data_IF_821692756916
#
_entry.id   IF_821692756916
#
_cell.length_a   1.000
_cell.length_b   1.000
_cell.length_c   1.000
_cell.angle_alpha   90.00
_cell.angle_beta   90.00
_cell.angle_gamma   90.00
#
_symmetry.space_group_name_H-M   'P 1'
#
loop_
_entity.id
_entity.type
_entity.pdbx_description
1 polymer ?
#
# COMPACT_ATOMS: atom_id res chain seq x y z
N UNK A 1 -47.29 -30.88 -14.42
CA UNK A 1 -46.60 -29.55 -15.11
C UNK A 1 -46.13 -28.61 -13.97
N UNK A 2 -44.88 -28.71 -13.71
CA UNK A 2 -44.34 -27.87 -11.75
C UNK A 2 -43.07 -27.54 -12.46
N UNK A 3 -43.21 -26.85 -12.63
CA UNK A 3 -41.85 -26.19 -13.16
C UNK A 3 -40.80 -25.50 -12.04
N UNK A 4 -39.61 -26.00 -11.92
CA UNK A 4 -38.59 -25.77 -10.92
C UNK A 4 -38.16 -24.32 -11.06
N UNK A 5 -38.37 -23.72 -10.21
CA UNK A 5 -37.40 -22.31 -9.85
C UNK A 5 -35.82 -22.55 -10.35
N UNK A 6 -34.97 -21.81 -11.34
CA UNK A 6 -33.85 -21.76 -10.95
C UNK A 6 -33.53 -20.88 -10.14
N UNK A 7 -32.87 -20.85 -9.05
CA UNK A 7 -32.15 -19.94 -8.25
C UNK A 7 -30.51 -19.31 -9.12
N UNK A 8 -30.59 -18.11 -9.41
CA UNK A 8 -29.51 -17.83 -9.96
C UNK A 8 -28.46 -18.46 -8.88
N UNK A 9 -27.56 -18.77 -9.58
CA UNK A 9 -25.82 -19.13 -9.52
C UNK A 9 -25.31 -18.71 -11.11
N UNK A 10 -24.53 -17.44 -10.86
CA UNK A 10 -23.87 -17.28 -11.73
C UNK A 10 -22.86 -18.33 -11.83
N UNK A 11 -22.84 -19.22 -12.60
CA UNK A 11 -21.58 -19.81 -12.41
C UNK A 11 -20.43 -19.58 -13.54
N UNK A 12 -19.55 -18.65 -12.92
CA UNK A 12 -17.87 -18.76 -13.23
C UNK A 12 -17.38 -19.90 -13.17
N UNK A 13 -17.38 -20.20 -14.28
CA UNK A 13 -16.48 -21.17 -15.08
C UNK A 13 -15.26 -20.63 -14.61
N UNK A 14 -14.78 -21.37 -13.65
CA UNK A 14 -13.09 -21.55 -13.26
C UNK A 14 -12.68 -22.51 -14.40
N UNK A 15 -12.05 -21.53 -15.57
CA UNK A 15 -11.14 -22.48 -16.28
C UNK A 15 -9.94 -22.42 -15.44
N UNK A 16 -10.02 -24.59 -15.26
CA UNK A 16 -8.47 -24.82 -15.42
C UNK A 16 -7.61 -23.99 -15.75
N UNK A 17 -6.60 -23.52 -14.59
CA UNK A 17 -5.61 -22.81 -15.00
C UNK A 17 -5.17 -21.34 -15.18
N UNK A 18 -6.12 -20.86 -15.48
CA UNK A 18 -6.22 -19.12 -15.48
C UNK A 18 -6.21 -18.80 -14.28
N UNK A 19 -5.04 -18.22 -14.01
CA UNK A 19 -4.52 -17.52 -12.77
C UNK A 19 -3.94 -15.78 -12.70
N UNK A 20 -4.15 -14.77 -11.99
CA UNK A 20 -3.82 -14.13 -11.08
C UNK A 20 -2.94 -13.78 -10.01
N UNK A 21 -2.18 -13.25 -9.86
CA UNK A 21 -1.71 -13.21 -8.42
C UNK A 21 -0.94 -11.61 -8.20
N UNK A 22 -2.00 -11.13 -7.39
CA UNK A 22 -1.55 -9.38 -7.09
C UNK A 22 -0.20 -9.32 -5.99
N UNK A 23 0.65 -8.74 -6.22
CA UNK A 23 1.41 -8.91 -4.75
C UNK A 23 2.05 -7.22 -5.01
N UNK A 24 2.71 -6.50 -3.92
CA UNK A 24 3.77 -5.45 -3.72
C UNK A 24 5.14 -5.33 -3.57
N UNK A 25 5.95 -4.56 -4.03
CA UNK A 25 7.56 -4.75 -3.92
C UNK A 25 7.59 -5.02 -2.40
N UNK A 26 7.17 -5.02 -1.37
CA UNK A 26 7.15 -6.15 -0.15
C UNK A 26 6.62 -7.31 0.06
N UNK A 27 5.55 -7.84 -0.98
CA UNK A 27 5.63 -9.43 -0.80
C UNK A 27 3.96 -9.08 -0.85
N UNK A 28 3.08 -10.21 -0.27
CA UNK A 28 1.88 -10.78 -0.74
C UNK A 28 1.66 -11.70 -2.11
N UNK A 29 2.59 -12.27 -2.42
CA UNK A 29 2.38 -13.62 -3.18
C UNK A 29 1.73 -14.80 -2.78
N UNK A 30 0.56 -14.84 -3.82
CA UNK A 30 -0.16 -16.31 -3.08
C UNK A 30 -1.59 -15.32 -3.38
N UNK A 31 -2.73 -16.33 -3.58
CA UNK A 31 -4.41 -16.06 -3.67
C UNK A 31 -4.64 -14.90 -2.46
N UNK A 32 -4.84 -14.11 -2.54
CA UNK A 32 -5.38 -13.12 -1.15
C UNK A 32 -4.55 -13.11 -0.19
N UNK A 33 -2.73 -12.99 -0.10
CA UNK A 33 -2.10 -13.11 0.91
C UNK A 33 -1.78 -11.15 0.76
N UNK A 34 -2.08 -10.84 2.38
CA UNK A 34 -1.75 -9.50 2.53
C UNK A 34 -0.12 -9.33 2.79
N UNK A 35 0.13 -8.26 1.75
CA UNK A 35 1.64 -7.25 1.88
C UNK A 35 1.62 -6.78 3.27
N UNK A 36 3.47 -6.35 3.41
CA UNK A 36 3.57 -5.77 4.36
C UNK A 36 3.29 -4.33 4.45
N UNK A 37 3.16 -3.77 5.66
CA UNK A 37 2.74 -2.15 5.93
C UNK A 37 3.72 -1.30 5.10
N UNK A 38 3.06 -0.66 4.91
CA UNK A 38 3.25 1.31 4.52
C UNK A 38 3.51 2.34 5.00
N UNK A 39 4.51 2.97 5.00
CA UNK A 39 4.34 4.78 5.73
C UNK A 39 3.75 5.65 4.37
N UNK A 40 3.04 6.67 5.16
CA UNK A 40 3.14 7.97 3.82
C UNK A 40 4.07 7.96 3.48
N UNK A 41 4.02 8.91 1.91
CA UNK A 41 5.12 9.01 0.97
C UNK A 41 5.57 7.92 0.37
N UNK A 42 5.75 6.46 0.76
CA UNK A 42 5.91 5.46 0.19
C UNK A 42 5.75 5.17 -0.87
N UNK A 43 6.23 4.97 -2.22
CA UNK A 43 5.89 4.30 -3.57
C UNK A 43 5.27 3.18 -3.44
N UNK A 44 4.12 3.41 -3.84
CA UNK A 44 3.84 1.76 -3.63
C UNK A 44 4.00 1.12 -5.64
N UNK A 45 4.56 -0.45 -5.76
CA UNK A 45 4.30 -0.99 -7.19
C UNK A 45 3.88 -1.90 -6.97
N UNK A 46 2.63 -2.13 -7.68
CA UNK A 46 2.05 -3.31 -7.73
C UNK A 46 2.01 -3.98 -8.84
N UNK A 47 2.39 -5.40 -8.73
CA UNK A 47 2.39 -6.17 -9.78
C UNK A 47 1.44 -7.14 -9.86
N UNK A 48 1.12 -7.53 -10.83
CA UNK A 48 0.20 -8.79 -11.25
C UNK A 48 0.85 -9.77 -11.99
N UNK A 49 1.24 -11.18 -11.67
CA UNK A 49 1.71 -11.97 -12.54
C UNK A 49 0.48 -13.27 -13.15
N UNK A 50 0.65 -13.02 -14.23
CA UNK A 50 -0.87 -13.44 -14.88
C UNK A 50 -0.55 -14.98 -15.91
N UNK A 51 -1.22 -16.32 -15.36
CA UNK A 51 -0.47 -17.13 -16.07
C UNK A 51 -1.94 -18.21 -16.11
N UNK A 52 -1.56 -18.89 -17.70
CA UNK A 52 -2.15 -20.04 -17.50
C UNK A 52 -1.98 -21.37 -17.88
N UNK A 53 -2.46 -22.39 -16.93
CA UNK A 53 -1.67 -23.43 -16.67
C UNK A 53 -0.65 -23.70 -16.05
N UNK A 54 -0.09 -22.21 -15.41
CA UNK A 54 1.35 -21.67 -14.67
C UNK A 54 2.17 -21.44 -15.88
N UNK A 55 1.70 -21.71 -16.80
CA UNK A 55 2.49 -20.24 -17.90
C UNK A 55 2.70 -19.20 -17.64
N UNK A 56 3.58 -18.55 -17.92
CA UNK A 56 3.26 -16.79 -18.23
C UNK A 56 2.45 -16.61 -19.37
N UNK A 57 1.35 -15.61 -19.18
CA UNK A 57 0.47 -15.14 -19.99
C UNK A 57 0.90 -13.49 -20.79
N UNK A 58 1.85 -13.40 -21.65
CA UNK A 58 2.35 -12.50 -22.47
C UNK A 58 1.25 -11.36 -22.56
N UNK A 59 0.80 -10.12 -22.73
CA UNK A 59 0.67 -8.71 -23.87
C UNK A 59 -0.75 -8.74 -23.37
N UNK A 60 -1.35 -9.14 -22.29
CA UNK A 60 -2.52 -9.34 -21.36
C UNK A 60 -2.82 -8.05 -20.87
N UNK A 61 -4.11 -7.27 -21.04
CA UNK A 61 -4.16 -6.31 -20.50
C UNK A 61 -4.60 -6.27 -19.17
N UNK A 62 -3.78 -5.77 -17.61
CA UNK A 62 -4.60 -6.00 -16.25
C UNK A 62 -4.73 -4.88 -15.91
N UNK A 63 -6.22 -4.62 -15.33
CA UNK A 63 -6.68 -3.32 -14.74
C UNK A 63 -6.62 -3.02 -13.11
N UNK A 64 -5.50 -2.74 -12.52
CA UNK A 64 -6.10 -2.73 -11.08
C UNK A 64 -6.54 -1.71 -10.57
N UNK A 65 -7.55 -2.20 -9.56
CA UNK A 65 -9.28 -1.20 -9.41
C UNK A 65 -8.15 -0.69 -8.05
N UNK A 66 -7.45 0.14 -6.95
CA UNK A 66 -7.37 0.19 -5.35
C UNK A 66 -8.18 1.75 -4.87
N UNK A 67 -8.53 0.68 -3.56
CA UNK A 67 -9.39 1.64 -2.83
C UNK A 67 -8.25 2.23 -1.65
N UNK A 68 -8.95 3.11 -1.40
CA UNK A 68 -8.21 3.81 -0.09
C UNK A 68 -8.95 3.09 1.01
N UNK A 69 -9.09 3.68 2.25
CA UNK A 69 -9.68 3.18 3.43
C UNK A 69 -10.76 3.98 2.96
N UNK A 70 -11.06 4.78 2.78
CA UNK A 70 -12.42 5.75 3.21
C UNK A 70 -13.35 4.92 1.85
N UNK A 71 -12.90 4.43 0.87
CA UNK A 71 -13.69 3.21 -0.36
C UNK A 71 -13.71 4.29 -1.70
N UNK A 72 -12.81 5.27 -1.40
CA UNK A 72 -12.63 6.42 -2.82
C UNK A 72 -11.65 5.45 -3.25
N UNK A 73 -11.49 5.41 -4.05
CA UNK A 73 -10.99 4.39 -6.25
C UNK A 73 -10.32 5.30 -6.79
N UNK A 74 -9.29 4.88 -7.43
CA UNK A 74 -8.85 4.98 -8.86
C UNK A 74 -8.03 3.80 -9.67
N UNK A 75 -8.31 3.85 -10.82
CA UNK A 75 -7.69 2.61 -11.66
C UNK A 75 -6.82 2.88 -12.35
N UNK A 76 -5.33 1.88 -12.80
CA UNK A 76 -4.52 2.31 -12.97
C UNK A 76 -4.23 0.94 -14.17
N UNK A 77 -3.76 0.53 -15.32
CA UNK A 77 -3.59 -0.61 -15.90
C UNK A 77 -2.30 -0.37 -16.91
N UNK A 78 -2.06 -1.72 -16.81
CA UNK A 78 -0.70 -2.20 -17.93
C UNK A 78 -0.62 -3.84 -18.54
N UNK A 79 0.07 -3.84 -19.30
CA UNK A 79 -0.18 -4.96 -20.10
C UNK A 79 1.33 -6.05 -18.96
N UNK A 80 0.96 -7.17 -19.51
CA UNK A 80 2.15 -8.05 -19.22
C UNK A 80 3.02 -8.24 -19.79
N UNK A 81 4.29 -8.26 -19.81
CA UNK A 81 5.86 -8.73 -20.18
C UNK A 81 6.09 -9.94 -20.62
N UNK A 82 7.11 -10.33 -21.04
CA UNK A 82 7.27 -12.01 -21.60
C UNK A 82 7.55 -13.06 -20.35
N UNK A 83 7.29 -12.84 -19.08
CA UNK A 83 7.63 -12.95 -18.15
C UNK A 83 5.94 -13.23 -17.40
N UNK A 84 5.01 -12.94 -17.92
CA UNK A 84 3.37 -12.67 -17.33
C UNK A 84 3.11 -11.63 -16.58
N UNK A 85 3.99 -10.60 -16.14
CA UNK A 85 4.36 -9.45 -15.34
C UNK A 85 3.46 -8.67 -15.56
N UNK A 86 2.35 -7.27 -15.14
CA UNK A 86 2.15 -6.21 -15.41
C UNK A 86 2.35 -5.57 -14.33
N UNK A 87 3.05 -4.35 -14.43
CA UNK A 87 3.12 -3.66 -13.10
C UNK A 87 2.89 -2.08 -13.37
N UNK A 88 2.35 -1.40 -11.94
CA UNK A 88 2.22 -0.22 -11.91
C UNK A 88 2.23 0.59 -10.73
N UNK A 89 2.37 1.79 -10.75
CA UNK A 89 3.21 2.02 -9.07
C UNK A 89 2.20 3.88 -8.84
N UNK A 90 2.25 4.17 -7.82
CA UNK A 90 1.51 5.32 -7.03
C UNK A 90 2.41 5.75 -5.88
N UNK A 91 2.22 6.45 -5.68
CA UNK A 91 2.74 7.29 -4.59
C UNK A 91 1.85 7.37 -3.28
N UNK A 92 1.79 7.29 -2.31
CA UNK A 92 0.92 7.46 -1.34
C UNK A 92 1.26 8.75 -0.79
N UNK A 93 0.27 9.77 -0.65
CA UNK A 93 0.41 11.29 0.21
C UNK A 93 1.53 11.57 0.97
N UNK A 94 2.21 12.68 1.24
CA UNK A 94 3.20 12.89 2.29
C UNK A 94 2.31 13.04 3.34
N UNK A 95 3.32 13.13 4.67
CA UNK A 95 2.05 12.91 6.02
C UNK A 95 1.28 13.71 6.57
N UNK A 96 1.47 15.29 6.00
CA UNK A 96 0.60 16.05 5.82
C UNK A 96 -1.11 15.42 5.02
N UNK A 97 -1.39 15.55 6.57
CA UNK A 97 -2.81 14.16 5.92
C UNK A 97 -3.10 13.14 6.39
N UNK A 98 -1.69 12.91 6.71
CA UNK A 98 -1.87 11.15 6.81
C UNK A 98 -2.29 10.21 7.70
N UNK A 99 -3.11 11.05 9.01
CA UNK A 99 -4.21 10.78 9.31
C UNK A 99 -5.56 10.06 8.47
N UNK A 100 -5.81 10.58 7.43
CA UNK A 100 -6.94 10.14 6.21
C UNK A 100 -6.72 9.19 5.53
N UNK A 101 -5.42 8.63 5.29
CA UNK A 101 -4.84 7.87 4.42
C UNK A 101 -4.56 6.57 5.29
N UNK A 102 -4.27 6.51 6.42
CA UNK A 102 -4.09 5.72 7.54
C UNK A 102 -5.04 4.32 7.56
N UNK A 103 -4.73 3.40 7.22
CA UNK A 103 -5.69 1.85 7.14
C UNK A 103 -5.72 1.15 6.30
N UNK A 104 -6.11 0.18 5.73
CA UNK A 104 -6.43 -0.81 5.04
C UNK A 104 -6.75 -0.26 3.80
N UNK A 105 -5.86 -0.47 2.97
CA UNK A 105 -5.93 -0.37 1.14
C UNK A 105 -5.89 -1.99 0.35
N UNK A 106 -6.68 -1.83 -0.62
CA UNK A 106 -7.42 -2.67 -1.19
C UNK A 106 -6.66 -2.54 -2.90
N UNK A 107 -6.35 -3.69 -3.27
CA UNK A 107 -5.96 -3.89 -4.61
C UNK A 107 -6.58 -4.49 -4.96
N UNK A 108 -7.75 -4.70 -6.27
CA UNK A 108 -8.28 -5.74 -6.75
C UNK A 108 -7.89 -5.61 -8.29
N UNK A 109 -7.01 -6.74 -8.92
CA UNK A 109 -6.16 -6.58 -10.03
C UNK A 109 -7.58 -7.93 -11.01
N UNK A 110 -7.44 -7.61 -11.61
CA UNK A 110 -8.51 -7.86 -13.25
C UNK A 110 -7.94 -8.09 -14.53
N UNK A 111 -8.01 -9.43 -15.33
CA UNK A 111 -7.82 -9.96 -16.47
C UNK A 111 -8.90 -10.45 -17.23
N UNK A 112 -8.90 -10.78 -18.14
CA UNK A 112 -9.03 -11.58 -19.12
C UNK A 112 -8.20 -12.83 -19.94
N UNK A 113 -8.22 -14.14 -19.55
CA UNK A 113 -8.05 -14.62 -20.01
C UNK A 113 -8.37 -15.86 -20.81
N UNK A 114 -8.22 -16.80 -22.04
CA UNK A 114 -9.51 -17.33 -22.70
C UNK A 114 -11.10 -17.24 -22.47
N UNK A 115 -10.95 -15.87 -23.00
CA UNK A 115 -12.96 -15.50 -22.25
C UNK A 115 -13.09 -15.47 -20.73
N UNK A 116 -12.64 -15.72 -20.05
CA UNK A 116 -12.80 -15.88 -18.14
C UNK A 116 -11.92 -14.98 -17.70
N UNK A 117 -12.88 -14.06 -17.43
CA UNK A 117 -12.81 -12.74 -16.38
C UNK A 117 -12.09 -13.41 -15.22
N UNK A 118 -10.48 -13.05 -14.64
CA UNK A 118 -9.71 -13.49 -13.52
C UNK A 118 -9.46 -12.53 -12.29
N UNK A 119 -9.76 -12.78 -11.54
CA UNK A 119 -9.59 -11.62 -10.34
C UNK A 119 -8.39 -12.17 -9.29
N UNK A 120 -7.82 -11.50 -8.84
CA UNK A 120 -6.96 -11.66 -7.30
C UNK A 120 -7.09 -10.12 -6.24
N UNK A 121 -7.34 -9.98 -5.37
CA UNK A 121 -7.07 -8.99 -4.26
C UNK A 121 -5.75 -8.67 -3.46
N UNK A 122 -5.35 -7.76 -3.40
CA UNK A 122 -4.53 -7.32 -2.11
C UNK A 122 -4.71 -6.60 -1.41
N UNK A 123 -4.34 -6.78 0.04
CA UNK A 123 -4.77 -6.03 0.72
C UNK A 123 -3.51 -5.37 1.30
N UNK A 124 -2.81 -4.20 1.91
CA UNK A 124 -2.05 -3.48 2.80
C UNK A 124 -2.12 -2.73 3.46
N UNK A 125 -1.63 -2.91 4.87
CA UNK A 125 -1.52 -1.77 5.64
C UNK A 125 -1.39 -0.43 5.50
N UNK A 126 -1.35 1.11 5.68
CA UNK A 126 -0.78 2.25 5.68
C UNK A 126 -0.93 2.93 7.23
N UNK A 127 0.49 2.73 7.74
CA UNK A 127 0.77 2.86 9.07
C UNK A 127 1.10 4.61 9.21
N UNK A 128 -0.07 5.02 9.50
CA UNK A 128 0.51 6.68 10.07
C UNK A 128 0.96 6.83 11.73
N UNK A 129 2.32 7.16 12.10
CA UNK A 129 2.78 7.59 13.44
C UNK A 129 3.78 8.49 13.05
N UNK A 130 3.19 9.65 13.89
CA UNK A 130 4.18 11.02 13.89
C UNK A 130 5.24 10.99 14.79
N UNK A 131 5.53 9.80 15.38
CA UNK A 131 6.95 9.75 15.93
C UNK A 131 7.60 8.89 15.25
N UNK A 132 7.48 8.49 14.01
CA UNK A 132 8.17 8.03 12.99
C UNK A 132 8.46 8.60 12.12
N UNK A 133 9.67 9.46 12.34
CA UNK A 133 10.24 10.98 11.66
C UNK A 133 10.65 10.43 10.62
N UNK A 134 11.33 9.71 9.80
CA UNK A 134 12.62 8.55 9.16
C UNK A 134 11.51 7.88 7.87
N UNK A 135 9.96 7.77 8.93
CA UNK A 135 8.78 6.78 7.59
C UNK A 135 9.38 5.72 7.28
N UNK A 136 10.01 4.55 8.23
CA UNK A 136 10.66 3.54 8.14
C UNK A 136 10.21 2.29 8.63
N UNK A 137 8.67 2.59 9.58
CA UNK A 137 8.16 1.81 10.23
C UNK A 137 8.30 1.58 11.63
N UNK A 138 9.41 2.32 11.88
CA UNK A 138 9.96 1.69 13.25
C UNK A 138 10.24 3.28 14.30
N UNK A 139 9.63 3.41 15.61
CA UNK A 139 10.56 4.78 16.03
C UNK A 139 11.63 4.27 17.02
N UNK A 140 12.73 4.84 16.80
CA UNK A 140 14.02 4.59 17.23
C UNK A 140 14.82 5.75 17.62
N UNK A 141 15.91 5.21 17.64
CA UNK A 141 17.25 6.33 17.84
C UNK A 141 17.31 6.98 16.74
N UNK A 142 17.08 6.51 15.42
CA UNK A 142 17.26 7.26 14.20
C UNK A 142 16.23 8.46 14.33
N UNK A 143 15.14 8.41 14.96
CA UNK A 143 13.89 9.35 14.54
C UNK A 143 14.60 10.35 15.52
N UNK A 144 14.79 10.14 16.92
CA UNK A 144 14.98 10.99 17.87
C UNK A 144 16.25 11.63 17.69
N UNK A 145 17.38 10.91 16.89
CA UNK A 145 18.39 11.72 16.42
C UNK A 145 18.26 12.64 15.22
N UNK A 146 17.15 12.69 14.61
CA UNK A 146 16.83 13.20 13.55
C UNK A 146 16.27 14.41 13.90
N UNK A 147 15.92 14.68 15.20
CA UNK A 147 15.17 15.64 15.82
C UNK A 147 16.00 16.66 16.43
N UNK A 148 16.96 15.63 17.18
CA UNK A 148 18.03 16.60 18.05
C UNK A 148 19.02 16.81 16.97
N UNK A 149 18.90 16.81 15.66
CA UNK A 149 20.23 17.59 15.01
C UNK A 149 19.20 18.58 14.28
N UNK A 150 18.01 18.89 14.39
CA UNK A 150 17.27 20.24 14.07
C UNK A 150 16.77 21.08 15.14
N UNK A 151 17.35 20.54 16.59
CA UNK A 151 16.68 21.38 17.55
C UNK A 151 16.91 22.77 18.01
N UNK A 152 16.12 23.22 17.96
CA UNK A 152 15.72 25.11 18.15
C UNK A 152 15.73 25.43 17.09
N UNK A 153 15.96 24.97 15.72
CA UNK A 153 15.58 25.73 14.47
C UNK A 153 13.81 25.84 14.23
N UNK A 154 13.76 26.50 13.72
CA UNK A 154 12.44 27.01 13.07
C UNK A 154 12.65 27.29 11.44
N UNK A 155 11.36 27.18 11.10
CA UNK A 155 10.47 27.28 9.63
C UNK A 155 11.75 28.15 8.71
N UNK A 156 12.17 29.39 8.95
CA UNK A 156 13.48 29.88 8.43
C UNK A 156 15.01 29.52 7.97
N UNK A 157 15.35 28.35 9.43
CA UNK A 157 16.51 28.16 9.29
C UNK A 157 16.65 27.48 8.44
N UNK A 158 18.47 26.98 7.86
CA UNK A 158 18.67 25.80 6.95
C UNK A 158 18.65 24.85 7.75
N UNK A 159 18.60 24.05 8.95
CA UNK A 159 18.38 22.79 9.77
C UNK A 159 17.11 22.86 9.66
N UNK A 160 15.99 23.12 9.56
CA UNK A 160 14.84 22.82 9.82
C UNK A 160 14.29 21.65 9.19
N UNK A 161 13.94 20.53 10.14
CA UNK A 161 13.38 19.92 9.45
C UNK A 161 11.49 19.51 10.20
N UNK A 162 10.72 19.74 8.56
CA UNK A 162 9.24 19.92 9.08
C UNK A 162 8.80 18.59 10.03
N UNK A 163 9.28 17.14 9.15
CA UNK A 163 9.25 15.96 9.87
C UNK A 163 9.37 15.89 11.47
N UNK A 164 9.88 17.17 11.90
CA UNK A 164 10.02 16.99 13.36
C UNK A 164 9.31 17.93 14.60
N UNK A 165 8.52 18.50 13.45
CA UNK A 165 7.55 19.56 14.31
C UNK A 165 6.39 18.82 14.83
N UNK A 166 6.18 18.48 15.96
CA UNK A 166 5.66 16.70 15.93
C UNK A 166 4.76 17.28 17.34
N UNK A 167 4.91 18.10 18.01
CA UNK A 167 4.43 18.51 19.78
C UNK A 167 4.20 19.85 19.20
N UNK A 168 3.12 20.32 20.36
CA UNK A 168 3.09 21.74 20.48
C UNK A 168 4.30 22.15 21.58
N UNK A 169 5.31 23.46 21.49
CA UNK A 169 4.41 24.26 20.37
C UNK A 169 5.04 24.45 19.25
N UNK A 170 4.45 24.43 18.25
CA UNK A 170 4.53 24.07 16.81
C UNK A 170 5.59 25.02 16.08
N UNK A 171 5.95 24.99 15.23
CA UNK A 171 7.09 25.82 14.41
C UNK A 171 8.29 25.86 15.07
N UNK A 172 8.71 25.49 15.86
CA UNK A 172 10.12 25.10 16.92
C UNK A 172 10.35 24.08 16.96
N UNK A 173 11.51 22.94 16.71
CA UNK A 173 11.98 21.99 17.00
C UNK A 173 12.37 22.46 18.85
N UNK A 174 11.75 21.02 19.85
CA UNK A 174 11.96 21.41 20.81
C UNK A 174 11.64 20.06 21.58
N UNK A 175 12.05 20.03 22.97
CA UNK A 175 11.72 18.99 24.02
C UNK A 175 10.90 17.92 23.53
N UNK A 176 9.52 18.87 23.53
CA UNK A 176 8.52 18.29 23.11
C UNK A 176 8.27 17.13 22.18
N UNK A 177 8.80 17.66 21.20
CA UNK A 177 8.66 16.91 20.12
C UNK A 177 10.13 15.38 20.26
N UNK A 178 10.84 15.81 20.41
CA UNK A 178 11.72 14.45 21.06
C UNK A 178 11.61 13.95 22.28
N UNK A 179 10.43 14.06 23.48
CA UNK A 179 9.69 13.90 24.36
C UNK A 179 8.26 13.01 23.60
N UNK A 180 7.86 13.06 22.59
CA UNK A 180 6.87 12.81 21.63
C UNK A 180 7.34 11.49 21.20
N UNK A 181 8.38 11.44 20.28
CA UNK A 181 9.57 10.36 20.18
C UNK A 181 9.44 9.17 20.90
N UNK A 182 10.18 9.77 21.98
CA UNK A 182 10.62 8.98 22.90
C UNK A 182 8.93 7.87 23.61
N UNK A 183 8.02 8.65 23.90
CA UNK A 183 7.13 8.37 24.50
C UNK A 183 6.50 7.23 23.57
N UNK A 184 7.09 6.93 22.42
CA UNK A 184 6.57 6.12 21.67
C UNK A 184 7.32 5.01 21.12
N UNK A 185 8.80 5.31 21.50
CA UNK A 185 10.26 4.11 21.20
C UNK A 185 9.53 3.00 21.46
N UNK A 186 10.50 2.04 20.57
CA UNK A 186 10.28 0.97 20.38
C UNK A 186 8.74 0.41 19.97
N UNK A 187 8.15 1.47 19.01
CA UNK A 187 6.96 0.81 18.40
C UNK A 187 7.53 0.50 16.73
N UNK A 188 7.47 -1.19 16.24
CA UNK A 188 7.59 -1.35 15.06
C UNK A 188 6.21 -2.00 14.08
N UNK A 189 6.38 -1.77 13.14
CA UNK A 189 5.37 -2.25 12.41
C UNK A 189 6.13 -2.86 11.17
N UNK A 190 5.58 -4.48 11.50
CA UNK A 190 6.10 -5.50 10.76
C UNK A 190 5.18 -6.35 10.97
N UNK A 191 4.74 -7.20 9.74
CA UNK A 191 3.92 -8.09 9.41
C UNK A 191 4.48 -9.74 10.21
#
# INVERSE_FOLDING_TARGET
MTIPRARHADFYLILEGAGIDVFTQKGGKGPSVPSPPFAPGNQIILYANVTYYEWPEQNKEVAFHIFDPRQDFFILSASTNTSGIAAVSFRLPSPEGAENISGTWRAISSVEIAEVHVVDTLEFYVVWNVADVNQDLKVDIYDAVTCAAAYGSKPSDLHWNPHCDIAEPYRIIDIFDIVTIAGSYGKEYNL
#
